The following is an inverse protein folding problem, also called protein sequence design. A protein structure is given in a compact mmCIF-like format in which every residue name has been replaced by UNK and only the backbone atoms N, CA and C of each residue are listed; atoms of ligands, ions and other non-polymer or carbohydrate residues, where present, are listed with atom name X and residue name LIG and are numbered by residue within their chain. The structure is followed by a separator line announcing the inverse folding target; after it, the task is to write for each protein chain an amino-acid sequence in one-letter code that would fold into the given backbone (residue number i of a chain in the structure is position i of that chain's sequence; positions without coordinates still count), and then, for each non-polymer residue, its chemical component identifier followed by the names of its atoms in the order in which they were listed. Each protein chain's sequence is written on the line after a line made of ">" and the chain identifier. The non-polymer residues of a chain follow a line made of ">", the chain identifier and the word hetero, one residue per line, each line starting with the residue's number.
data_IF_128940130131
#
_entry.id   IF_128940130131
#
_cell.length_a   1.000
_cell.length_b   1.000
_cell.length_c   1.000
_cell.angle_alpha   90.00
_cell.angle_beta   90.00
_cell.angle_gamma   90.00
#
_symmetry.space_group_name_H-M   'P 1'
#
loop_
_entity.id
_entity.type
_entity.pdbx_description
1 polymer ?
#
# COMPACT_ATOMS: atom_id res chain seq x y z
N UNK A 1 -11.45 -43.09 62.42
CA UNK A 1 -10.77 -42.45 60.86
C UNK A 1 -12.44 -41.74 60.38
N UNK A 2 -12.15 -40.48 60.23
CA UNK A 2 -12.71 -39.52 58.64
C UNK A 2 -12.63 -38.55 59.36
N UNK A 3 -12.02 -37.89 58.32
CA UNK A 3 -11.45 -36.55 57.76
C UNK A 3 -10.19 -35.62 57.36
N UNK A 4 -10.13 -36.29 56.08
CA UNK A 4 -9.01 -35.65 55.18
C UNK A 4 -9.25 -35.75 53.86
N UNK A 5 -10.46 -35.58 53.28
CA UNK A 5 -10.96 -35.71 51.83
C UNK A 5 -11.58 -34.36 51.57
N UNK A 6 -11.70 -32.84 52.29
CA UNK A 6 -12.39 -31.90 52.49
C UNK A 6 -11.73 -30.70 51.82
N UNK A 7 -10.14 -30.99 51.73
CA UNK A 7 -9.50 -29.46 51.37
C UNK A 7 -9.01 -29.35 50.29
N UNK A 8 -9.32 -30.66 48.82
CA UNK A 8 -9.25 -30.60 47.65
C UNK A 8 -9.89 -30.16 46.21
N UNK A 9 -11.12 -29.52 47.40
CA UNK A 9 -12.57 -29.37 45.92
C UNK A 9 -12.56 -27.89 45.73
N UNK A 10 -11.82 -26.67 46.49
CA UNK A 10 -11.93 -25.42 46.50
C UNK A 10 -10.96 -24.89 45.66
N UNK A 11 -9.64 -25.18 45.66
CA UNK A 11 -9.07 -24.46 44.92
C UNK A 11 -8.82 -24.53 43.34
N UNK A 12 -9.71 -25.92 42.83
CA UNK A 12 -9.32 -25.67 41.31
C UNK A 12 -10.65 -24.69 40.76
N UNK A 13 -11.90 -24.16 41.31
CA UNK A 13 -12.64 -23.30 41.30
C UNK A 13 -12.77 -21.95 40.53
N UNK A 14 -11.05 -21.47 41.35
CA UNK A 14 -10.77 -20.31 41.43
C UNK A 14 -9.81 -19.77 40.25
N UNK A 15 -9.71 -20.81 39.53
CA UNK A 15 -8.17 -20.67 38.95
C UNK A 15 -8.84 -20.18 37.49
N UNK A 16 -10.47 -20.69 36.89
CA UNK A 16 -10.99 -20.13 35.88
C UNK A 16 -12.08 -19.01 35.65
N UNK A 17 -11.52 -17.99 36.25
CA UNK A 17 -12.60 -17.16 36.46
C UNK A 17 -11.51 -15.45 35.95
N UNK A 18 -10.24 -16.02 35.56
CA UNK A 18 -9.30 -14.36 34.96
C UNK A 18 -8.83 -15.03 33.68
N UNK A 19 -9.93 -15.61 32.71
CA UNK A 19 -9.37 -15.39 31.34
C UNK A 19 -10.69 -14.52 30.85
N UNK A 20 -10.44 -13.23 30.30
CA UNK A 20 -11.23 -12.69 29.96
C UNK A 20 -10.95 -12.89 28.53
N UNK A 21 -11.70 -13.71 27.66
CA UNK A 21 -12.14 -14.24 26.64
C UNK A 21 -11.64 -12.77 25.95
N UNK A 22 -10.12 -11.88 25.06
CA UNK A 22 -10.42 -11.01 24.09
C UNK A 22 -11.29 -11.40 22.94
N UNK A 23 -12.23 -10.93 23.31
CA UNK A 23 -13.72 -10.63 21.71
C UNK A 23 -13.42 -9.56 21.11
N UNK A 24 -12.90 -10.18 20.12
CA UNK A 24 -13.00 -9.09 18.65
C UNK A 24 -14.43 -8.22 18.83
N UNK A 25 -14.24 -7.07 18.65
CA UNK A 25 -14.80 -5.60 19.08
C UNK A 25 -16.07 -5.57 18.00
N UNK A 26 -17.62 -5.93 18.56
CA UNK A 26 -18.54 -5.75 17.80
C UNK A 26 -18.73 -4.41 16.72
N UNK A 27 -19.30 -4.22 15.70
CA UNK A 27 -19.43 -2.88 14.70
C UNK A 27 -19.94 -1.70 15.98
N UNK A 28 -20.65 -2.07 16.87
CA UNK A 28 -21.49 -1.14 18.06
C UNK A 28 -20.33 -0.84 19.00
N UNK A 29 -19.49 -1.53 19.34
CA UNK A 29 -18.22 -1.32 20.06
C UNK A 29 -17.68 -0.12 19.37
N UNK A 30 -16.98 -0.76 18.18
CA UNK A 30 -16.54 0.26 17.13
C UNK A 30 -16.89 1.35 16.64
N UNK A 31 -18.18 1.53 16.75
CA UNK A 31 -18.84 2.79 16.25
C UNK A 31 -18.73 4.27 17.66
N UNK A 32 -18.70 3.62 18.85
CA UNK A 32 -18.25 4.24 20.06
C UNK A 32 -16.89 4.55 20.48
N UNK A 33 -15.90 4.11 19.68
CA UNK A 33 -14.87 4.19 20.03
C UNK A 33 -14.69 6.14 19.59
N UNK A 34 -14.02 6.81 20.52
CA UNK A 34 -13.97 8.06 20.55
C UNK A 34 -13.01 8.76 19.27
N UNK A 35 -13.08 9.74 18.97
CA UNK A 35 -12.07 10.56 17.47
C UNK A 35 -11.09 10.62 18.62
N UNK A 36 -10.67 10.84 19.10
CA UNK A 36 -9.18 10.58 19.51
C UNK A 36 -8.67 8.83 19.60
N UNK A 37 -9.37 8.12 19.18
CA UNK A 37 -8.68 6.76 19.10
C UNK A 37 -9.03 6.49 17.50
N UNK A 38 -8.99 7.36 16.71
CA UNK A 38 -9.92 7.08 15.37
C UNK A 38 -8.09 7.48 14.67
N UNK A 39 -7.85 6.52 13.82
CA UNK A 39 -6.85 6.79 12.62
C UNK A 39 -7.38 7.02 11.17
N UNK A 40 -6.93 7.71 10.76
CA UNK A 40 -7.44 8.08 9.07
C UNK A 40 -6.11 7.90 8.16
N UNK A 41 -5.96 6.83 7.51
CA UNK A 41 -5.20 6.61 6.35
C UNK A 41 -5.36 6.59 5.36
N UNK A 42 -4.75 7.29 4.07
CA UNK A 42 -5.37 7.11 2.75
C UNK A 42 -3.88 7.22 1.72
N UNK A 43 -4.18 6.26 0.69
CA UNK A 43 -3.29 6.26 -0.32
C UNK A 43 -2.93 4.94 -1.11
N UNK A 44 -1.72 4.75 -0.89
CA UNK A 44 -1.03 3.15 -1.74
C UNK A 44 -1.96 2.23 -1.28
N UNK A 45 -2.57 1.47 -2.63
CA UNK A 45 -3.08 0.33 -2.22
C UNK A 45 -2.09 -0.85 -2.67
N UNK A 46 -0.78 -0.76 -3.16
CA UNK A 46 -0.10 -1.61 -3.26
C UNK A 46 0.73 -1.76 -1.76
N UNK A 47 0.83 -0.67 -1.17
CA UNK A 47 1.50 -1.00 0.58
C UNK A 47 0.16 -1.78 1.97
N UNK A 48 -0.74 -1.68 1.10
CA UNK A 48 -1.96 -1.86 2.52
C UNK A 48 -2.04 -3.22 2.39
N UNK A 49 -1.07 -4.43 1.58
CA UNK A 49 -1.23 -5.71 3.13
C UNK A 49 0.35 -5.87 4.01
N UNK A 50 1.30 -4.90 3.61
CA UNK A 50 1.96 -4.56 4.53
C UNK A 50 0.90 -4.03 5.95
N UNK A 51 0.43 -2.80 5.71
CA UNK A 51 -0.24 -1.88 6.53
C UNK A 51 -1.12 -3.35 7.79
N UNK A 52 -1.91 -3.63 6.85
CA UNK A 52 -3.00 -5.06 6.83
C UNK A 52 -1.84 -6.01 8.11
N UNK A 53 -0.69 -6.51 7.55
CA UNK A 53 0.78 -7.29 8.59
C UNK A 53 0.54 -6.71 9.56
N UNK A 54 1.06 -5.75 9.72
CA UNK A 54 1.13 -4.50 10.59
C UNK A 54 0.69 -4.59 11.97
N UNK A 55 -1.02 -4.19 11.41
CA UNK A 55 -2.00 -3.65 12.37
C UNK A 55 -2.81 -4.91 12.88
N UNK A 56 -2.30 -6.22 12.03
CA UNK A 56 -2.60 -7.70 12.79
C UNK A 56 -1.61 -8.37 13.73
N UNK A 57 -0.07 -7.47 13.17
CA UNK A 57 0.55 -8.28 14.56
C UNK A 57 0.03 -8.30 15.81
N UNK A 58 0.34 -9.47 17.07
CA UNK A 58 0.25 -9.07 18.41
C UNK A 58 1.11 -8.24 19.03
N UNK A 59 1.81 -7.43 18.63
CA UNK A 59 2.68 -6.48 19.62
C UNK A 59 1.70 -5.60 18.68
N UNK A 60 0.39 -5.01 17.78
CA UNK A 60 0.25 -3.96 17.59
C UNK A 60 -1.57 -4.14 18.12
N UNK A 61 -1.86 -5.11 18.21
CA UNK A 61 -3.44 -5.36 18.24
C UNK A 61 -2.64 -7.12 19.53
N UNK A 62 -3.91 -6.81 20.61
CA UNK A 62 -3.88 -7.94 21.45
C UNK A 62 -4.59 -9.01 20.52
N UNK A 63 -4.30 -10.33 20.67
CA UNK A 63 -4.62 -11.37 20.36
C UNK A 63 -5.93 -11.59 20.29
N UNK A 64 -6.64 -11.64 19.25
CA UNK A 64 -8.07 -12.39 18.95
C UNK A 64 -9.27 -11.07 19.33
N UNK A 65 -8.68 -9.84 19.17
CA UNK A 65 -9.37 -8.83 18.82
C UNK A 65 -9.74 -7.90 17.76
N UNK A 66 -8.46 -7.82 16.99
CA UNK A 66 -8.57 -8.06 15.07
C UNK A 66 -9.79 -8.22 14.40
N UNK A 67 -10.16 -6.97 13.81
CA UNK A 67 -11.20 -6.91 12.99
C UNK A 67 -11.17 -5.95 11.71
N UNK A 68 -11.91 -7.23 10.40
CA UNK A 68 -12.20 -5.90 9.27
C UNK A 68 -12.98 -5.77 8.81
N UNK A 69 -13.26 -4.68 8.70
CA UNK A 69 -14.24 -4.25 7.93
C UNK A 69 -14.25 -3.66 6.58
N UNK A 70 -14.96 -3.66 5.51
CA UNK A 70 -14.68 -3.62 3.58
C UNK A 70 -16.57 -2.70 3.34
N UNK A 71 -16.18 -2.57 2.15
CA UNK A 71 -17.69 -2.43 1.50
C UNK A 71 -18.35 -3.65 1.29
N UNK A 72 -19.54 -3.76 0.99
CA UNK A 72 -20.29 -4.83 0.64
C UNK A 72 -20.76 -5.07 -0.97
N UNK A 73 -19.66 -4.63 -1.94
CA UNK A 73 -20.78 -4.62 -3.24
C UNK A 73 -19.40 -5.06 -4.09
N UNK A 74 -19.37 -5.97 -5.14
CA UNK A 74 -18.54 -6.15 -6.04
C UNK A 74 -17.62 -5.50 -6.77
N UNK A 75 -17.96 -4.16 -6.83
CA UNK A 75 -17.55 -2.66 -7.62
C UNK A 75 -17.50 -1.90 -6.35
N UNK A 76 -17.13 -2.21 -5.32
CA UNK A 76 -17.18 -1.05 -4.39
C UNK A 76 -15.77 -0.76 -4.28
N UNK A 77 -15.69 0.46 -3.52
CA UNK A 77 -14.33 1.38 -3.08
C UNK A 77 -13.43 0.59 -2.33
N UNK A 78 -12.51 0.72 -2.62
CA UNK A 78 -11.28 0.18 -1.73
C UNK A 78 -11.20 1.01 -0.56
N UNK A 79 -12.31 1.19 0.50
CA UNK A 79 -12.41 1.49 1.73
C UNK A 79 -12.55 0.54 2.37
N UNK A 80 -11.49 0.30 3.72
CA UNK A 80 -11.63 -0.40 5.23
C UNK A 80 -11.42 0.41 6.32
N UNK A 81 -12.04 -0.42 7.26
CA UNK A 81 -11.45 -0.15 8.42
C UNK A 81 -11.16 -1.72 9.07
N UNK A 82 -10.40 -1.22 10.25
CA UNK A 82 -10.00 -1.99 10.89
C UNK A 82 -9.94 -1.95 12.43
N UNK A 83 -10.44 -2.65 13.19
CA UNK A 83 -10.82 -2.03 14.79
C UNK A 83 -9.91 -3.17 16.05
N UNK A 84 -9.34 -2.94 16.91
CA UNK A 84 -8.60 -3.93 17.94
C UNK A 84 -8.95 -3.30 19.14
N UNK A 85 -7.92 -4.10 20.17
CA UNK A 85 -7.89 -3.10 21.46
C UNK A 85 -5.90 -3.31 21.80
N UNK A 86 -5.44 -2.32 21.44
CA UNK A 86 -3.87 -2.35 21.57
C UNK A 86 -3.06 -3.50 22.32
N UNK A 87 -2.12 -3.76 21.82
CA UNK A 87 -1.46 -4.86 22.91
C UNK A 87 -0.88 -4.17 24.08
N UNK A 88 -1.03 -5.14 24.84
CA UNK A 88 0.01 -4.34 26.57
C UNK A 88 1.21 -4.95 26.07
N UNK A 89 2.37 -4.40 26.84
CA UNK A 89 3.51 -4.63 26.49
C UNK A 89 4.09 -4.16 25.14
N UNK A 90 3.64 -3.23 24.47
CA UNK A 90 4.03 -3.43 23.12
C UNK A 90 5.42 -2.60 23.47
N UNK A 91 6.39 -3.03 22.06
CA UNK A 91 7.49 -1.93 21.90
C UNK A 91 7.28 -0.71 21.14
N UNK A 92 5.40 -0.71 20.73
CA UNK A 92 4.95 0.54 19.71
C UNK A 92 4.38 1.60 20.44
N UNK A 93 4.23 1.58 21.69
CA UNK A 93 3.60 2.31 22.27
C UNK A 93 3.87 2.33 23.59
N UNK A 94 3.69 3.85 24.66
CA UNK A 94 3.39 3.91 25.59
C UNK A 94 2.20 3.48 26.38
N UNK A 95 2.87 2.87 27.86
CA UNK A 95 1.20 2.91 29.05
C UNK A 95 0.31 3.48 28.41
N UNK A 96 -0.12 4.64 28.25
CA UNK A 96 -1.06 5.95 28.27
C UNK A 96 -1.80 4.85 27.02
N UNK A 97 -1.81 4.58 25.85
CA UNK A 97 -2.95 3.63 25.27
C UNK A 97 -2.57 2.40 24.99
N UNK A 98 -1.92 1.79 26.16
CA UNK A 98 -2.35 0.35 26.10
C UNK A 98 -3.09 -0.39 26.26
N UNK A 99 -3.95 -1.22 25.74
CA UNK A 99 -5.93 -1.68 25.99
C UNK A 99 -6.33 -0.68 25.75
N UNK A 100 -6.32 0.54 24.80
CA UNK A 100 -7.47 0.92 24.42
C UNK A 100 -8.21 0.23 23.11
N UNK A 101 -9.09 0.70 23.14
CA UNK A 101 -10.16 0.41 21.62
C UNK A 101 -9.63 1.17 20.84
N UNK A 102 -8.96 0.93 19.36
CA UNK A 102 -8.70 1.57 18.21
C UNK A 102 -9.47 1.93 17.44
N UNK A 103 -9.67 2.44 16.02
CA UNK A 103 -10.24 2.04 14.47
C UNK A 103 -9.46 2.87 13.70
N UNK A 104 -8.96 1.99 12.74
CA UNK A 104 -7.93 2.38 11.56
C UNK A 104 -8.92 2.42 9.89
N UNK A 105 -9.48 3.91 9.69
CA UNK A 105 -9.61 3.51 8.41
C UNK A 105 -9.03 4.28 7.44
N UNK A 106 -9.13 2.91 6.02
CA UNK A 106 -7.63 3.11 5.30
C UNK A 106 -8.78 2.93 3.66
N UNK A 107 -8.84 4.42 3.29
CA UNK A 107 -8.70 4.33 2.01
C UNK A 107 -7.57 4.26 0.58
N UNK A 108 -7.78 2.92 0.36
CA UNK A 108 -6.57 2.87 -0.44
C UNK A 108 -7.07 2.71 -2.14
N UNK A 109 -7.85 3.58 -2.70
CA UNK A 109 -8.28 3.55 -3.46
C UNK A 109 -7.92 4.89 -4.36
N UNK A 110 -7.72 5.54 -5.64
CA UNK A 110 -7.36 6.18 -6.15
C UNK A 110 -5.33 6.67 -6.26
N UNK A 111 -5.38 5.76 -5.50
CA UNK A 111 -3.79 6.03 -6.03
C UNK A 111 -3.28 6.26 -4.70
N UNK A 112 -1.22 6.34 -4.48
CA UNK A 112 -1.10 6.74 -3.29
C UNK A 112 -0.81 8.11 -3.33
N UNK A 113 -1.16 9.48 -4.06
CA UNK A 113 -1.23 10.83 -3.82
C UNK A 113 -2.22 11.05 -3.30
N UNK A 114 -3.48 10.35 -2.83
CA UNK A 114 -4.36 10.72 -1.78
C UNK A 114 -3.85 10.33 -0.31
N UNK A 115 -2.92 10.10 0.17
CA UNK A 115 -2.82 9.92 0.96
C UNK A 115 -1.76 11.27 1.43
N UNK A 116 -0.12 11.72 1.00
CA UNK A 116 -0.02 12.81 0.84
C UNK A 116 -0.41 14.27 0.57
N UNK A 117 -0.71 13.83 -0.76
CA UNK A 117 -1.69 14.94 -1.44
C UNK A 117 -2.63 15.88 -0.22
N UNK A 118 -3.66 14.98 0.19
CA UNK A 118 -4.62 15.01 0.76
C UNK A 118 -3.94 15.88 2.49
N UNK A 119 -2.91 15.76 2.65
CA UNK A 119 -2.33 16.03 3.62
C UNK A 119 -1.77 17.39 3.31
N UNK A 120 -0.96 17.54 2.18
CA UNK A 120 -1.10 19.09 1.92
C UNK A 120 -1.36 19.90 1.82
N UNK A 121 -3.30 19.55 0.95
CA UNK A 121 -4.03 20.46 0.76
C UNK A 121 -5.17 20.74 1.74
N UNK A 122 -4.76 19.55 2.62
CA UNK A 122 -6.17 19.58 3.83
C UNK A 122 -7.51 18.97 3.18
N UNK A 123 -7.37 18.58 2.53
CA UNK A 123 -8.57 17.77 1.59
C UNK A 123 -9.04 16.76 2.39
N UNK A 124 -10.38 16.81 2.73
CA UNK A 124 -10.71 15.22 3.59
C UNK A 124 -11.20 14.53 2.61
N UNK A 125 -11.38 13.51 2.79
CA UNK A 125 -11.29 12.07 1.63
C UNK A 125 -12.41 11.39 2.17
N UNK A 126 -13.24 10.32 1.10
CA UNK A 126 -14.20 9.19 1.83
C UNK A 126 -13.46 8.22 2.59
N UNK A 127 -14.10 8.27 3.85
CA UNK A 127 -13.64 6.55 4.76
C UNK A 127 -14.75 5.90 5.07
N UNK A 128 -14.51 4.40 5.51
CA UNK A 128 -16.04 3.97 5.68
C UNK A 128 -16.33 4.67 6.92
N UNK A 129 -18.03 4.40 7.45
CA UNK A 129 -18.15 4.16 8.33
C UNK A 129 -18.82 2.66 9.35
N UNK A 130 -17.93 2.16 10.00
CA UNK A 130 -18.66 1.12 11.23
C UNK A 130 -19.69 1.78 11.94
N UNK A 131 -20.71 0.72 11.87
CA UNK A 131 -21.99 0.75 12.58
C UNK A 131 -22.91 -0.38 12.61
N UNK A 132 -23.75 -0.49 13.13
CA UNK A 132 -24.50 -1.73 13.67
C UNK A 132 -25.08 -2.08 11.57
N UNK A 133 -25.00 -1.63 11.01
CA UNK A 133 -25.80 -1.94 9.83
C UNK A 133 -24.45 -3.30 9.03
N UNK A 134 -23.01 -2.98 9.50
CA UNK A 134 -22.25 -3.84 8.99
C UNK A 134 -22.14 -5.35 9.52
N UNK A 135 -22.48 -6.38 8.47
CA UNK A 135 -22.79 -7.57 8.63
C UNK A 135 -21.36 -8.84 8.51
N UNK A 136 -21.09 -9.63 9.73
CA UNK A 136 -20.27 -10.40 9.60
C UNK A 136 -20.21 -11.41 8.67
N UNK A 137 -19.57 -11.77 8.08
CA UNK A 137 -19.45 -12.83 7.08
C UNK A 137 -18.56 -14.15 7.52
N UNK A 138 -17.40 -13.64 7.92
CA UNK A 138 -16.95 -15.14 8.58
C UNK A 138 -15.79 -14.66 9.97
N UNK A 139 -15.60 -15.37 10.67
CA UNK A 139 -14.51 -15.34 11.72
C UNK A 139 -14.55 -13.21 12.38
N UNK A 140 -14.03 -12.64 12.10
CA UNK A 140 -13.42 -11.07 11.93
C UNK A 140 -13.86 -10.05 10.80
N UNK A 141 -15.03 -10.77 9.94
CA UNK A 141 -14.43 -9.98 9.08
C UNK A 141 -15.92 -9.63 8.35
N UNK A 142 -16.10 -8.39 8.13
CA UNK A 142 -17.49 -7.39 7.85
C UNK A 142 -17.63 -6.99 6.93
N UNK A 143 -19.11 -6.56 6.43
CA UNK A 143 -18.98 -6.06 4.84
C UNK A 143 -20.42 -4.75 5.65
N UNK A 144 -20.21 -3.53 5.03
CA UNK A 144 -20.60 -2.52 5.29
C UNK A 144 -21.23 -2.00 4.25
N UNK A 145 -22.75 -1.94 4.18
CA UNK A 145 -23.14 -1.26 2.91
C UNK A 145 -22.68 0.22 2.39
N UNK A 146 -22.18 0.30 1.10
CA UNK A 146 -22.36 1.72 0.68
C UNK A 146 -23.12 1.99 -0.58
N UNK A 147 -23.43 2.65 -1.44
CA UNK A 147 -23.72 3.05 -2.35
C UNK A 147 -23.86 4.13 -3.04
N UNK A 148 -24.29 4.33 -4.49
CA UNK A 148 -23.71 5.34 -5.40
C UNK A 148 -22.87 5.68 -4.72
N UNK A 149 -21.57 4.99 -4.94
CA UNK A 149 -19.89 5.91 -4.60
C UNK A 149 -19.47 6.35 -5.94
N UNK A 150 -18.65 7.59 -6.45
CA UNK A 150 -18.23 7.64 -7.61
C UNK A 150 -16.64 8.38 -7.29
N UNK A 151 -15.68 7.80 -7.08
CA UNK A 151 -14.06 7.75 -7.36
C UNK A 151 -14.03 9.66 -8.08
N UNK A 152 -14.65 10.07 -9.12
CA UNK A 152 -14.38 11.20 -9.69
C UNK A 152 -14.89 12.09 -8.39
N UNK A 153 -15.21 12.08 -7.76
CA UNK A 153 -16.25 12.92 -6.72
C UNK A 153 -15.92 12.68 -5.48
N UNK A 154 -14.68 11.55 -5.40
CA UNK A 154 -14.69 10.79 -3.75
C UNK A 154 -15.71 10.25 -2.73
N UNK A 155 -16.64 10.02 -3.66
CA UNK A 155 -18.21 9.68 -2.69
C UNK A 155 -18.90 10.99 -2.18
N UNK A 156 -18.25 11.93 -2.82
CA UNK A 156 -19.69 13.04 -2.47
C UNK A 156 -20.87 12.84 -2.55
N UNK A 157 -21.21 11.78 -3.42
CA UNK A 157 -22.11 11.56 -3.60
C UNK A 157 -23.05 10.02 -3.32
N UNK A 158 -22.29 9.22 -2.57
CA UNK A 158 -22.68 8.50 -2.00
C UNK A 158 -23.47 8.02 -0.60
N UNK A 159 -24.11 6.97 -0.40
CA UNK A 159 -24.83 7.35 0.50
C UNK A 159 -24.64 5.72 1.42
N UNK A 160 -24.80 5.29 2.64
CA UNK A 160 -25.11 4.24 3.49
C UNK A 160 -23.58 4.65 4.57
N UNK A 161 -22.56 3.33 4.72
CA UNK A 161 -21.58 3.59 5.43
C UNK A 161 -20.15 4.44 5.26
N UNK A 162 -20.79 5.67 4.64
CA UNK A 162 -19.61 6.56 4.61
C UNK A 162 -19.60 7.91 4.64
N UNK A 163 -18.33 8.89 5.00
CA UNK A 163 -18.27 10.06 5.72
C UNK A 163 -17.19 10.40 4.96
N UNK A 164 -16.40 11.36 5.33
CA UNK A 164 -15.62 11.75 4.94
C UNK A 164 -14.73 12.78 6.00
N UNK A 165 -13.37 12.74 5.79
CA UNK A 165 -12.56 12.85 7.09
C UNK A 165 -11.04 13.53 6.29
N UNK A 166 -10.45 14.17 7.08
CA UNK A 166 -8.91 14.78 7.29
C UNK A 166 -8.00 13.30 7.08
N UNK A 167 -7.26 13.16 6.61
CA UNK A 167 -5.86 12.02 6.30
C UNK A 167 -4.98 12.62 7.92
N UNK A 168 -5.26 11.45 8.22
CA UNK A 168 -4.15 11.41 9.76
C UNK A 168 -2.63 10.71 9.15
N UNK A 169 -2.56 9.72 8.08
CA UNK A 169 -1.49 9.57 8.20
C UNK A 169 -1.12 8.87 6.29
N UNK A 170 -0.96 9.73 5.76
CA UNK A 170 -0.60 9.32 4.28
C UNK A 170 0.22 8.05 3.98
N UNK A 171 0.39 7.21 3.01
CA UNK A 171 0.88 6.59 2.64
C UNK A 171 0.96 6.46 1.01
N UNK A 172 2.32 6.01 0.69
CA UNK A 172 2.88 6.28 -0.81
C UNK A 172 3.44 5.38 -1.27
N UNK A 173 3.45 4.57 -2.50
CA UNK A 173 4.75 3.34 -2.70
C UNK A 173 5.83 4.56 -2.88
N UNK A 174 6.40 5.37 -3.19
CA UNK A 174 6.95 6.43 -3.08
C UNK A 174 7.09 7.55 -2.16
N UNK A 175 8.42 8.42 -2.65
CA UNK A 175 8.20 10.00 -1.93
C UNK A 175 7.01 10.45 -2.55
N UNK A 176 6.89 11.95 -1.52
CA UNK A 176 5.54 12.47 -1.93
C UNK A 176 5.73 13.47 -3.49
N UNK A 177 7.01 13.96 -3.23
CA UNK A 177 7.39 14.92 -4.42
C UNK A 177 7.43 14.78 -5.70
N UNK A 178 7.39 12.98 -5.78
CA UNK A 178 7.33 12.25 -7.07
C UNK A 178 6.19 12.07 -7.91
N UNK A 179 4.98 12.97 -7.21
CA UNK A 179 3.68 12.57 -7.95
C UNK A 179 3.66 13.95 -7.97
N UNK A 180 4.44 14.81 -8.48
CA UNK A 180 4.29 16.24 -9.64
C UNK A 180 4.37 15.89 -11.04
N UNK A 181 3.51 16.88 -12.16
CA UNK A 181 3.31 17.27 -12.97
C UNK A 181 2.57 16.09 -13.79
N UNK A 182 2.80 15.03 -14.54
CA UNK A 182 1.86 14.12 -15.19
C UNK A 182 1.70 12.70 -14.61
N UNK A 183 2.40 12.99 -13.02
CA UNK A 183 1.80 11.78 -12.21
C UNK A 183 1.02 12.29 -10.67
N UNK A 184 0.50 13.58 -11.01
CA UNK A 184 -0.62 14.21 -10.06
C UNK A 184 -1.77 13.68 -10.06
N UNK A 185 -3.18 13.98 -9.71
CA UNK A 185 -4.19 13.04 -10.12
C UNK A 185 -4.59 13.75 -11.27
N UNK A 186 -5.78 13.15 -12.03
CA UNK A 186 -6.96 13.30 -12.84
C UNK A 186 -7.29 14.84 -12.76
N UNK A 187 -7.33 15.22 -13.56
CA UNK A 187 -8.34 16.86 -14.02
C UNK A 187 -9.65 16.81 -13.17
N UNK A 188 -10.58 17.23 -12.06
CA UNK A 188 -12.00 17.57 -12.00
C UNK A 188 -11.78 16.77 -10.34
N UNK A 189 -10.76 15.87 -9.85
CA UNK A 189 -10.55 15.17 -8.42
C UNK A 189 -10.96 16.21 -7.56
N UNK A 190 -11.15 15.91 -6.60
CA UNK A 190 -11.49 16.76 -5.10
C UNK A 190 -9.87 16.99 -4.63
N UNK A 191 -8.85 16.44 -5.08
CA UNK A 191 -7.34 16.97 -4.69
C UNK A 191 -6.99 18.34 -5.66
N UNK A 192 -8.14 17.97 -6.71
CA UNK A 192 -7.40 19.56 -7.68
C UNK A 192 -6.17 19.96 -8.03
N UNK A 193 -6.40 20.87 -8.53
CA UNK A 193 -4.61 21.53 -8.87
C UNK A 193 -3.56 21.08 -8.11
N UNK A 194 -1.97 20.72 -8.72
CA UNK A 194 -1.06 19.98 -8.46
C UNK A 194 -0.71 21.72 -7.06
N UNK A 195 -0.12 21.10 -5.51
CA UNK A 195 -0.15 22.47 -4.79
C UNK A 195 1.08 23.09 -5.75
N UNK A 196 1.71 24.19 -4.63
CA UNK A 196 3.03 24.74 -5.26
C UNK A 196 3.86 23.85 -4.96
N UNK A 197 5.17 24.27 -5.94
CA UNK A 197 6.13 23.75 -6.12
C UNK A 197 7.02 23.38 -5.19
N UNK A 198 7.67 22.38 -4.17
CA UNK A 198 8.30 22.14 -3.00
C UNK A 198 7.26 21.58 -2.15
N UNK A 199 5.74 21.75 -1.97
CA UNK A 199 5.04 21.37 -0.59
C UNK A 199 4.67 20.25 -0.16
N UNK A 200 5.07 19.24 -1.30
CA UNK A 200 4.99 17.82 -1.56
C UNK A 200 6.56 17.40 -1.01
N UNK A 201 7.76 18.10 -1.29
CA UNK A 201 9.35 17.84 -0.82
C UNK A 201 9.14 18.13 0.43
N UNK A 202 8.61 19.25 0.95
CA UNK A 202 8.60 19.84 2.25
C UNK A 202 7.82 18.48 3.63
N UNK A 203 6.92 17.45 2.92
CA UNK A 203 6.35 16.45 3.89
C UNK A 203 7.01 15.62 4.41
N UNK A 204 7.38 15.67 5.79
CA UNK A 204 7.71 14.29 6.26
C UNK A 204 6.88 13.38 6.37
N UNK A 205 8.17 12.80 5.09
CA UNK A 205 7.90 11.13 4.17
C UNK A 205 8.83 10.25 5.14
N UNK A 206 8.62 9.43 6.17
CA UNK A 206 8.99 7.99 7.01
C UNK A 206 9.20 6.89 5.58
N UNK A 207 10.10 6.45 5.36
CA UNK A 207 10.87 4.84 4.27
C UNK A 207 10.17 4.04 5.50
N UNK A 208 9.21 3.45 5.00
CA UNK A 208 8.62 2.20 5.81
C UNK A 208 9.00 0.62 5.68
N UNK A 209 8.67 0.44 4.21
CA UNK A 209 9.67 -0.96 3.09
C UNK A 209 9.80 -0.28 1.94
N UNK A 210 10.85 -1.44 1.80
CA UNK A 210 10.92 -2.00 -0.05
C UNK A 210 9.73 -2.94 -0.51
N UNK A 211 9.30 -2.13 -1.28
CA UNK A 211 7.99 -2.59 -2.61
C UNK A 211 9.05 -3.00 -3.64
N UNK A 212 8.68 -4.52 -4.45
CA UNK A 212 8.89 -5.09 -5.14
C UNK A 212 7.45 -4.54 -6.36
N UNK A 213 7.99 -4.42 -7.48
CA UNK A 213 6.86 -3.98 -9.05
C UNK A 213 7.76 -4.79 -10.04
N UNK A 214 6.52 -5.34 -11.09
CA UNK A 214 6.92 -6.07 -12.32
C UNK A 214 5.50 -5.75 -12.94
N UNK A 215 6.32 -6.42 -14.17
CA UNK A 215 5.41 -6.13 -15.65
C UNK A 215 4.65 -7.52 -15.99
N UNK A 216 3.47 -6.88 -15.88
CA UNK A 216 2.45 -8.37 -16.10
C UNK A 216 2.24 -8.29 -17.73
N UNK A 217 2.14 -9.66 -18.14
CA UNK A 217 1.16 -9.82 -19.31
C UNK A 217 0.41 -11.41 -19.31
N UNK A 218 -0.99 -11.52 -20.07
CA UNK A 218 -1.37 -12.56 -19.95
C UNK A 218 -0.40 -13.98 -19.67
N UNK A 219 -1.38 -14.53 -18.98
CA UNK A 219 -0.55 -16.13 -18.57
C UNK A 219 -0.14 -16.93 -19.88
N UNK A 220 -0.99 -16.75 -20.96
CA UNK A 220 -1.07 -17.52 -21.92
C UNK A 220 -0.36 -16.75 -23.04
N UNK A 221 0.46 -15.35 -22.88
CA UNK A 221 1.39 -14.75 -23.79
C UNK A 221 2.51 -15.53 -23.62
N UNK A 222 3.06 -15.64 -25.10
CA UNK A 222 4.67 -16.48 -24.99
C UNK A 222 5.46 -15.51 -24.50
N UNK A 223 5.36 -13.69 -24.11
CA UNK A 223 6.18 -13.01 -23.99
C UNK A 223 6.93 -13.73 -22.53
N UNK A 224 8.30 -14.26 -22.40
CA UNK A 224 8.52 -14.48 -21.27
C UNK A 224 10.06 -13.32 -20.02
N UNK A 225 10.42 -12.36 -20.77
CA UNK A 225 11.46 -11.32 -20.67
C UNK A 225 11.24 -10.12 -21.54
N UNK A 226 11.36 -8.88 -20.88
CA UNK A 226 11.35 -7.83 -21.42
C UNK A 226 12.65 -6.48 -21.22
N UNK A 227 13.53 -5.95 -22.11
CA UNK A 227 14.24 -5.11 -21.57
C UNK A 227 13.72 -4.02 -20.93
N UNK A 228 14.92 -3.03 -20.24
CA UNK A 228 13.98 -1.82 -19.34
C UNK A 228 13.73 -0.90 -20.93
N UNK A 229 14.46 -1.31 -22.34
CA UNK A 229 14.18 -0.32 -23.26
C UNK A 229 12.77 -0.72 -24.35
N UNK A 230 12.28 -1.92 -24.28
CA UNK A 230 10.96 -2.69 -24.61
C UNK A 230 10.32 -1.77 -24.23
N UNK A 231 10.47 -2.30 -22.50
CA UNK A 231 9.17 -1.21 -21.77
C UNK A 231 9.13 0.23 -22.03
N UNK A 232 10.12 0.94 -22.22
CA UNK A 232 9.86 1.93 -22.48
C UNK A 232 8.95 2.45 -23.68
N UNK A 233 9.78 1.58 -24.72
CA UNK A 233 9.33 1.90 -25.70
C UNK A 233 7.80 1.61 -25.83
N UNK A 234 7.22 0.28 -24.79
CA UNK A 234 5.64 0.56 -25.06
C UNK A 234 4.85 1.56 -24.40
N UNK A 235 5.65 1.82 -23.20
CA UNK A 235 4.47 3.04 -22.61
C UNK A 235 4.89 3.57 -22.68
N UNK A 236 5.71 4.34 -23.82
CA UNK A 236 6.17 5.33 -24.72
C UNK A 236 5.44 5.55 -25.96
N UNK A 237 4.21 4.94 -26.07
CA UNK A 237 3.50 4.37 -27.57
C UNK A 237 4.57 4.39 -28.75
N UNK A 238 6.03 4.29 -28.52
CA UNK A 238 6.65 3.78 -29.58
C UNK A 238 6.64 2.64 -30.06
N UNK A 239 6.26 1.31 -29.63
CA UNK A 239 6.22 0.08 -29.73
C UNK A 239 4.45 0.32 -29.97
N UNK A 240 3.70 -0.22 -30.84
CA UNK A 240 2.40 -0.47 -31.09
C UNK A 240 1.92 -1.86 -31.21
N UNK A 241 2.74 -2.42 -31.54
CA UNK A 241 2.35 -3.92 -31.96
C UNK A 241 3.67 -5.14 -31.05
N UNK A 242 3.24 -5.99 -31.19
CA UNK A 242 4.45 -6.74 -30.08
C UNK A 242 5.25 -7.36 -31.28
N UNK A 243 4.66 -7.20 -32.69
CA UNK A 243 6.16 -7.78 -33.81
C UNK A 243 7.14 -6.59 -33.51
N UNK A 244 6.69 -5.95 -32.77
CA UNK A 244 8.40 -4.58 -32.90
C UNK A 244 8.86 -5.04 -31.76
N UNK A 245 8.38 -5.79 -31.15
CA UNK A 245 9.35 -6.10 -29.47
C UNK A 245 9.84 -7.25 -29.69
N UNK A 246 11.55 -7.17 -30.12
CA UNK A 246 12.60 -8.28 -30.19
C UNK A 246 12.10 -9.35 -29.08
N UNK A 247 11.87 -10.75 -29.78
CA UNK A 247 11.79 -11.81 -28.74
C UNK A 247 10.35 -12.78 -28.70
N UNK A 248 9.82 -11.14 -28.55
CA UNK A 248 8.23 -11.47 -27.56
C UNK A 248 7.21 -12.18 -28.25
N UNK A 249 7.71 -13.23 -29.06
CA UNK A 249 7.09 -14.69 -30.15
C UNK A 249 5.96 -14.30 -30.42
N UNK A 250 4.84 -13.27 -30.45
CA UNK A 250 3.56 -13.00 -30.51
C UNK A 250 3.70 -11.75 -31.46
N UNK A 251 2.63 -11.67 -31.90
CA UNK A 251 2.44 -10.66 -32.96
C UNK A 251 0.86 -9.60 -32.47
N UNK A 252 0.17 -8.35 -33.27
CA UNK A 252 -0.64 -7.49 -33.00
C UNK A 252 -0.50 -6.50 -31.76
N UNK A 253 -1.85 -5.31 -32.46
CA UNK A 253 -1.74 -4.44 -30.88
C UNK A 253 -1.66 -4.71 -29.58
N UNK A 254 -0.88 -3.54 -29.41
CA UNK A 254 -0.44 -3.76 -28.12
C UNK A 254 -1.81 -3.09 -26.99
N UNK A 255 -2.26 -3.52 -25.89
CA UNK A 255 -2.83 -3.07 -25.43
C UNK A 255 -2.50 -2.41 -23.73
N UNK A 256 -2.44 -1.75 -23.54
CA UNK A 256 -1.35 -0.77 -22.02
C UNK A 256 -2.87 -1.05 -21.25
N UNK A 257 -2.78 -1.73 -20.01
CA UNK A 257 -3.46 -1.75 -18.91
C UNK A 257 -2.61 -0.38 -17.77
N UNK A 258 -2.99 0.36 -17.88
CA UNK A 258 -2.02 1.09 -17.01
C UNK A 258 -3.23 1.38 -15.78
N UNK A 259 -2.47 2.06 -14.50
CA UNK A 259 -3.21 2.43 -13.59
C UNK A 259 -3.06 3.83 -14.23
N UNK A 260 -3.96 4.78 -12.85
CA UNK A 260 -4.40 6.31 -12.53
C UNK A 260 -3.67 7.50 -13.02
N UNK A 261 -3.40 8.25 -13.09
CA UNK A 261 -2.58 9.68 -12.58
C UNK A 261 -2.53 9.50 -10.79
N UNK A 262 -1.49 10.02 -9.69
CA UNK A 262 -1.50 9.68 -8.88
C UNK A 262 -1.37 8.12 -8.10
N UNK A 263 -1.39 7.19 -8.89
CA UNK A 263 -1.19 5.64 -8.20
C UNK A 263 0.65 6.41 -8.72
N UNK A 264 0.69 5.26 -6.70
CA UNK A 264 2.25 5.45 -6.73
C UNK A 264 2.88 4.02 -8.48
N UNK A 265 2.11 3.41 -7.76
CA UNK A 265 2.45 1.86 -8.96
C UNK A 265 3.16 2.14 -10.34
N UNK A 266 2.00 3.43 -10.89
CA UNK A 266 2.13 3.93 -11.98
C UNK A 266 3.65 4.88 -12.26
N UNK A 267 3.53 5.45 -10.97
CA UNK A 267 4.55 6.83 -10.67
C UNK A 267 5.98 6.22 -11.04
N UNK A 268 6.08 5.13 -10.06
CA UNK A 268 7.55 4.71 -9.78
C UNK A 268 7.55 3.72 -11.64
N UNK A 269 6.80 3.54 -11.76
CA UNK A 269 7.17 3.11 -13.59
C UNK A 269 7.45 4.10 -14.48
N UNK A 270 6.63 5.14 -14.13
CA UNK A 270 7.34 6.86 -14.63
C UNK A 270 8.55 7.09 -14.56
N UNK A 271 9.04 7.01 -13.57
CA UNK A 271 10.62 7.49 -12.81
C UNK A 271 11.39 6.13 -13.47
N UNK A 272 11.44 5.12 -12.95
CA UNK A 272 12.49 4.04 -13.41
C UNK A 272 12.58 3.95 -14.80
N UNK A 273 11.38 3.59 -15.89
CA UNK A 273 11.80 3.41 -16.96
C UNK A 273 11.93 5.08 -18.29
N UNK A 274 10.82 6.07 -17.51
CA UNK A 274 11.28 7.25 -18.46
C UNK A 274 11.24 8.07 -17.60
N UNK A 275 12.10 8.28 -16.55
CA UNK A 275 13.33 9.56 -15.91
C UNK A 275 12.17 10.53 -15.62
N UNK A 276 10.83 10.32 -15.90
CA UNK A 276 9.78 11.58 -15.05
C UNK A 276 10.01 11.90 -14.10
N UNK A 277 10.24 13.07 -13.35
CA UNK A 277 10.52 13.82 -12.91
C UNK A 277 12.11 13.51 -12.06
N UNK A 278 12.80 12.99 -12.95
CA UNK A 278 14.05 12.59 -12.87
C UNK A 278 15.55 13.30 -13.54
N UNK A 279 15.10 13.91 -14.39
CA UNK A 279 15.69 13.87 -16.22
C UNK A 279 14.83 15.03 -17.20
N UNK A 280 15.76 15.63 -17.15
CA UNK A 280 14.92 17.07 -18.05
C UNK A 280 14.62 16.72 -19.59
N UNK A 281 14.96 15.21 -19.59
CA UNK A 281 14.65 14.77 -20.65
C UNK A 281 14.01 13.60 -20.62
N UNK A 282 13.11 13.43 -19.60
CA UNK A 282 12.26 12.38 -19.28
C UNK A 282 10.99 12.52 -20.37
N UNK A 283 11.22 10.82 -20.62
CA UNK A 283 9.73 10.95 -21.69
C UNK A 283 8.82 10.65 -21.34
N UNK A 284 7.51 11.51 -22.03
CA UNK A 284 5.76 10.89 -21.26
C UNK A 284 5.18 9.51 -21.75
N UNK A 285 4.65 9.02 -20.62
CA UNK A 285 3.88 7.82 -20.69
C UNK A 285 2.69 8.21 -21.04
N UNK A 286 2.43 7.16 -22.36
CA UNK A 286 0.84 6.92 -22.91
C UNK A 286 0.01 7.29 -21.56
N UNK A 287 -1.19 8.14 -22.42
CA UNK A 287 -1.91 8.63 -21.41
C UNK A 287 -3.59 8.12 -22.54
N UNK A 288 -4.72 7.99 -22.20
CA UNK A 288 -5.91 7.64 -22.66
C UNK A 288 -6.60 9.09 -23.54
N UNK A 289 -5.84 10.36 -22.78
CA UNK A 289 -7.06 11.83 -23.31
C UNK A 289 -5.17 12.48 -23.37
N UNK A 290 -4.67 13.09 -22.73
CA UNK A 290 -3.54 13.87 -22.77
C UNK A 290 -2.33 13.61 -23.44
N UNK A 291 -2.22 12.11 -23.67
CA UNK A 291 -0.71 11.69 -24.42
C UNK A 291 -1.37 10.29 -25.14
N UNK A 292 -2.19 10.70 -25.92
CA UNK A 292 -2.38 9.20 -26.69
C UNK A 292 -1.58 8.82 -27.89
N UNK A 293 -1.26 7.74 -27.26
CA UNK A 293 -0.44 6.66 -28.57
C UNK A 293 -0.10 7.25 -29.81
N UNK A 294 0.72 7.05 -30.36
CA UNK A 294 1.11 7.16 -31.67
C UNK A 294 0.58 6.26 -32.99
N UNK A 295 1.22 5.16 -32.21
CA UNK A 295 1.51 3.90 -33.25
C UNK A 295 0.39 2.83 -32.49
N UNK A 296 -1.52 3.28 -32.26
CA UNK A 296 -2.34 2.55 -32.37
C UNK A 296 -2.62 1.57 -31.06
N UNK A 297 -1.86 1.69 -30.51
CA UNK A 297 -2.15 0.84 -28.91
C UNK A 297 -3.70 1.73 -28.16
N UNK A 298 -4.31 0.38 -27.09
CA UNK A 298 -5.32 0.92 -26.31
C UNK A 298 -4.91 1.32 -25.51
N UNK A 299 -4.95 2.20 -24.55
CA UNK A 299 -4.34 2.30 -23.57
C UNK A 299 -6.03 2.82 -22.64
N UNK A 300 -5.85 1.35 -21.36
CA UNK A 300 -7.24 1.65 -20.19
C UNK A 300 -6.51 2.12 -18.85
N UNK A 301 -6.71 2.74 -18.76
CA UNK A 301 -6.62 3.49 -17.02
C UNK A 301 -7.57 2.54 -16.11
N UNK A 302 -7.22 2.37 -14.88
CA UNK A 302 -7.32 1.44 -13.80
C UNK A 302 -7.47 2.49 -12.62
N UNK A 303 -8.40 2.49 -11.25
CA UNK A 303 -7.97 3.25 -9.97
C UNK A 303 -7.95 1.87 -9.24
N UNK A 304 -7.85 1.24 -9.18
CA UNK A 304 -7.21 -0.27 -8.30
C UNK A 304 -6.19 -1.17 -9.29
N UNK A 305 -5.15 -1.80 -8.60
CA UNK A 305 -4.69 -2.92 -9.16
C UNK A 305 -5.68 -4.14 -9.22
N UNK A 306 -7.29 -4.14 -8.65
CA UNK A 306 -7.91 -5.13 -9.05
C UNK A 306 -8.34 -4.52 -10.29
N UNK A 307 -8.75 -4.00 -10.59
CA UNK A 307 -9.36 -2.99 -11.62
C UNK A 307 -8.83 -3.33 -13.03
N UNK A 308 -6.88 -3.30 -12.72
CA UNK A 308 -5.84 -3.59 -13.84
C UNK A 308 -5.92 -4.87 -14.26
N UNK A 309 -5.95 -6.07 -13.30
CA UNK A 309 -5.90 -7.57 -12.84
C UNK A 309 -7.08 -7.69 -14.21
N UNK A 310 -8.69 -7.30 -13.97
CA UNK A 310 -9.90 -7.08 -14.54
C UNK A 310 -9.63 -6.57 -16.23
N UNK A 311 -8.79 -5.47 -16.56
CA UNK A 311 -8.24 -4.63 -18.26
C UNK A 311 -7.19 -5.76 -18.45
N UNK A 312 -6.46 -6.66 -17.88
CA UNK A 312 -5.07 -7.28 -18.24
C UNK A 312 -5.81 -8.73 -18.66
N UNK A 313 -7.30 -9.02 -17.97
CA UNK A 313 -7.91 -10.53 -18.70
C UNK A 313 -9.15 -10.61 -19.63
N UNK A 314 -9.61 -9.72 -19.70
CA UNK A 314 -10.31 -9.02 -20.62
C UNK A 314 -9.49 -8.57 -22.18
N UNK A 315 -8.52 -8.17 -22.04
CA UNK A 315 -7.71 -7.63 -23.81
C UNK A 315 -6.76 -8.99 -23.89
N UNK A 316 -6.92 -9.20 -25.15
CA UNK A 316 -5.45 -9.88 -25.52
C UNK A 316 -3.99 -9.06 -25.74
N UNK A 317 -3.36 -9.19 -25.69
CA UNK A 317 -1.96 -8.75 -25.92
C UNK A 317 -1.61 -7.63 -24.84
N UNK A 318 -2.55 -7.72 -23.54
CA UNK A 318 -2.29 -6.87 -22.93
C UNK A 318 -1.00 -6.70 -22.21
N UNK A 319 -0.58 -5.64 -21.77
CA UNK A 319 0.80 -5.01 -20.70
C UNK A 319 -0.24 -4.27 -19.57
N UNK A 320 0.92 -4.43 -18.58
CA UNK A 320 0.52 -3.89 -17.44
C UNK A 320 1.37 -3.68 -16.45
N UNK A 321 1.18 -3.08 -15.28
CA UNK A 321 2.53 -2.81 -14.39
C UNK A 321 1.30 -3.06 -12.57
N UNK A 322 2.17 -3.88 -12.17
CA UNK A 322 1.58 -4.10 -10.50
C UNK A 322 2.78 -4.19 -9.58
N UNK A 323 2.52 -4.19 -8.32
CA UNK A 323 3.24 -4.85 -7.36
C UNK A 323 3.79 -6.51 -7.49
N UNK A 324 4.79 -6.99 -6.89
CA UNK A 324 5.43 -8.44 -7.18
C UNK A 324 4.72 -8.92 -6.34
N UNK A 325 3.72 -9.27 -6.00
CA UNK A 325 2.62 -9.84 -5.29
C UNK A 325 2.49 -11.01 -5.70
N UNK A 326 1.32 -11.91 -5.79
CA UNK A 326 1.21 -12.54 -6.74
C UNK A 326 0.46 -11.72 -7.88
N UNK A 327 0.79 -12.55 -8.83
CA UNK A 327 0.11 -12.05 -10.59
C UNK A 327 -1.49 -11.97 -10.31
N UNK A 328 -2.35 -11.11 -10.37
CA UNK A 328 -3.93 -11.67 -10.69
C UNK A 328 -4.17 -12.86 -11.53
N UNK A 329 -5.10 -13.38 -11.05
CA UNK A 329 -5.57 -14.92 -12.28
C UNK A 329 -5.66 -14.28 -13.31
N UNK A 330 -5.01 -15.50 -14.30
CA UNK A 330 -4.85 -14.85 -15.74
C UNK A 330 -3.87 -14.50 -16.58
N UNK A 331 -2.83 -13.85 -15.48
CA UNK A 331 -1.41 -13.55 -15.90
C UNK A 331 -0.65 -13.60 -15.02
N UNK A 332 0.68 -12.92 -15.64
CA UNK A 332 2.39 -13.33 -15.35
C UNK A 332 3.16 -12.65 -15.82
N UNK A 333 4.13 -12.01 -14.15
CA UNK A 333 5.19 -11.50 -14.32
C UNK A 333 6.04 -11.59 -15.36
N UNK A 334 6.61 -10.92 -16.23
CA UNK A 334 8.13 -11.37 -16.93
C UNK A 334 9.15 -10.67 -16.11
N UNK A 335 10.19 -11.52 -16.69
CA UNK A 335 11.41 -11.01 -16.12
C UNK A 335 11.80 -9.52 -16.88
N UNK A 336 12.81 -8.55 -15.78
CA UNK A 336 13.23 -7.67 -16.76
C UNK A 336 14.79 -7.79 -16.50
N UNK A 337 15.54 -7.75 -17.96
CA UNK A 337 17.09 -8.10 -18.26
C UNK A 337 17.19 -9.81 -17.53
N UNK A 338 16.30 -10.12 -17.23
CA UNK A 338 16.55 -11.80 -16.97
C UNK A 338 16.62 -11.82 -15.59
N UNK A 339 15.76 -11.12 -14.93
CA UNK A 339 15.80 -10.84 -13.55
C UNK A 339 14.15 -10.77 -13.13
N UNK A 340 14.35 -11.91 -12.05
CA UNK A 340 12.70 -12.13 -11.91
C UNK A 340 11.91 -11.15 -10.69
N UNK A 341 10.69 -10.15 -10.86
CA UNK A 341 10.33 -9.55 -10.00
C UNK A 341 10.09 -10.32 -8.59
N UNK A 342 10.52 -9.78 -7.41
CA UNK A 342 9.99 -10.44 -6.42
C UNK A 342 11.02 -9.82 -4.68
N UNK A 343 10.38 -10.10 -3.74
CA UNK A 343 10.97 -9.61 -2.57
C UNK A 343 12.96 -9.91 -2.61
N UNK A 344 12.75 -11.32 -3.16
CA UNK A 344 14.12 -12.07 -2.63
C UNK A 344 14.97 -11.43 -3.65
N UNK A 345 15.03 -11.63 -4.68
CA UNK A 345 15.58 -10.67 -5.60
C UNK A 345 15.75 -9.07 -5.30
N UNK A 346 15.05 -8.42 -5.64
CA UNK A 346 15.07 -6.85 -4.67
C UNK A 346 15.77 -6.91 -3.92
N UNK A 347 16.03 -8.00 -2.86
CA UNK A 347 16.28 -7.71 -1.15
C UNK A 347 18.08 -7.69 -1.43
N UNK A 348 18.14 -8.31 -2.54
CA UNK A 348 20.07 -9.18 -2.66
C UNK A 348 20.11 -8.09 -3.48
N UNK A 349 19.13 -6.89 -4.58
CA UNK A 349 19.89 -6.35 -5.62
C UNK A 349 20.48 -6.81 -6.51
N UNK A 350 19.50 -7.75 -6.72
CA UNK A 350 19.64 -8.20 -8.29
C UNK A 350 18.29 -7.78 -9.27
N UNK A 351 17.02 -7.21 -8.64
CA UNK A 351 16.35 -6.47 -9.42
C UNK A 351 16.31 -5.23 -8.69
N UNK A 352 16.06 -4.44 -9.74
CA UNK A 352 16.30 -3.26 -9.61
C UNK A 352 14.88 -1.92 -9.54
N UNK A 353 14.28 -2.33 -9.96
CA UNK A 353 12.29 -1.83 -10.02
C UNK A 353 11.45 -2.33 -8.82
N UNK A 354 12.08 -1.62 -7.80
CA UNK A 354 11.67 -1.11 -6.53
C UNK A 354 11.80 -0.01 -5.85
N UNK A 355 10.69 0.12 -4.99
CA UNK A 355 10.80 1.92 -3.98
C UNK A 355 10.74 1.60 -2.75
N UNK A 356 11.20 2.99 -1.72
CA UNK A 356 10.44 2.82 -0.74
C UNK A 356 9.67 3.08 -0.89
N UNK A 357 8.15 2.49 0.24
CA UNK A 357 6.99 2.94 0.37
C UNK A 357 7.30 3.95 1.72
N UNK A 358 6.16 5.42 1.62
CA UNK A 358 6.56 6.35 2.41
C UNK A 358 5.04 6.20 3.57
N UNK A 359 5.58 6.32 4.62
CA UNK A 359 4.21 7.41 5.35
C UNK A 359 4.38 8.57 6.04
N UNK A 360 3.42 8.97 5.79
CA UNK A 360 3.86 11.00 6.09
C UNK A 360 2.32 11.34 7.14
N UNK A 361 3.07 11.47 8.05
CA UNK A 361 1.98 12.03 9.38
C UNK A 361 1.91 13.43 9.54
N UNK A 362 0.29 13.58 9.20
CA UNK A 362 -0.35 14.90 9.17
C UNK A 362 0.22 15.85 10.34
N UNK A 363 0.33 17.19 9.78
CA UNK A 363 0.73 17.89 10.98
C UNK A 363 -0.13 17.99 12.28
N UNK A 364 0.26 18.51 13.69
CA UNK A 364 -0.75 18.81 14.17
C UNK A 364 -1.94 17.49 14.79
N UNK A 365 -1.76 17.07 14.69
CA UNK A 365 -2.17 15.42 15.62
C UNK A 365 -2.43 15.82 17.45
N UNK A 366 -3.43 15.27 17.13
CA UNK A 366 -3.95 15.08 18.72
C UNK A 366 -2.76 14.19 19.28
N UNK A 367 -2.56 14.02 20.74
CA UNK A 367 -1.54 12.84 21.22
C UNK A 367 -1.56 11.75 20.81
N UNK A 368 -2.85 11.33 21.17
CA UNK A 368 -3.23 9.58 21.47
C UNK A 368 -3.37 8.92 19.51
N UNK A 369 -3.49 10.06 18.60
CA UNK A 369 -3.61 9.59 16.94
C UNK A 369 -2.20 9.75 16.92
N UNK A 370 -1.56 10.71 17.31
CA UNK A 370 -0.44 10.91 17.12
C UNK A 370 0.48 9.38 17.57
N UNK A 371 0.22 8.93 19.08
CA UNK A 371 1.08 7.76 19.04
C UNK A 371 0.71 6.40 18.16
N UNK A 372 -0.75 6.31 17.77
CA UNK A 372 -1.20 5.06 17.19
C UNK A 372 -0.45 5.35 15.69
N UNK A 373 -0.37 6.74 15.23
CA UNK A 373 0.33 6.73 14.11
C UNK A 373 1.96 6.26 14.03
N UNK A 374 2.23 6.67 15.22
CA UNK A 374 3.62 6.37 15.16
C UNK A 374 4.05 4.89 15.46
N UNK A 375 3.19 4.24 16.54
CA UNK A 375 3.10 2.84 16.52
C UNK A 375 2.94 2.33 15.35
N UNK A 376 1.98 2.61 14.24
CA UNK A 376 1.72 1.66 13.04
C UNK A 376 2.99 1.86 11.66
N UNK A 377 3.74 3.31 12.00
CA UNK A 377 5.17 3.24 11.42
C UNK A 377 5.76 2.43 12.06
N UNK A 378 6.17 2.01 13.28
CA UNK A 378 7.40 0.85 13.88
C UNK A 378 6.83 -0.01 13.68
N UNK A 379 5.95 -0.70 13.51
CA UNK A 379 5.70 -2.11 13.27
C UNK A 379 5.40 -2.38 11.66
N UNK A 380 5.09 -1.67 10.68
CA UNK A 380 5.68 -1.70 9.91
C UNK A 380 7.12 -1.59 9.30
N UNK A 381 7.85 -0.70 10.10
CA UNK A 381 9.35 -0.69 10.01
C UNK A 381 9.65 -1.99 10.46
N UNK A 382 8.91 -2.89 11.45
CA UNK A 382 9.42 -4.40 11.99
C UNK A 382 9.68 -5.35 11.39
N UNK A 383 10.73 -5.67 10.81
CA UNK A 383 11.44 -7.08 10.31
C UNK A 383 10.92 -8.28 10.48
N UNK A 384 10.47 -8.26 11.42
CA UNK A 384 9.39 -9.46 12.05
C UNK A 384 7.76 -9.68 11.39
N UNK A 385 7.45 -8.57 11.07
CA UNK A 385 6.09 -8.32 10.56
C UNK A 385 6.24 -8.70 8.76
N UNK A 386 6.87 -7.75 8.15
CA UNK A 386 7.04 -8.07 6.51
C UNK A 386 7.09 -8.74 5.88
N UNK A 387 7.79 -10.12 6.25
CA UNK A 387 8.11 -11.16 5.72
C UNK A 387 7.05 -11.91 5.41
N UNK A 388 5.89 -11.76 5.87
CA UNK A 388 4.26 -12.46 5.35
C UNK A 388 3.97 -11.98 4.07
N UNK A 389 4.76 -10.26 3.56
CA UNK A 389 4.21 -10.16 2.64
C UNK A 389 5.07 -9.96 1.30
N UNK A 390 4.50 -10.82 0.17
CA UNK A 390 5.16 -11.56 -0.56
C UNK A 390 6.24 -10.65 -1.47
N UNK A 391 5.34 -9.02 -2.06
CA UNK A 391 6.25 -7.95 -2.40
C UNK A 391 7.07 -6.85 -1.51
N UNK A 392 7.10 -7.00 -0.14
CA UNK A 392 7.94 -6.42 0.56
C UNK A 392 8.85 -6.95 0.89
N UNK A 393 9.61 -6.16 1.81
CA UNK A 393 10.60 -6.35 2.30
C UNK A 393 11.24 -5.26 3.59
N UNK A 394 11.92 -5.84 4.45
CA UNK A 394 12.46 -4.73 5.22
C UNK A 394 13.65 -3.65 5.22
N UNK A 395 14.06 -2.71 5.38
CA UNK A 395 14.84 -1.77 5.37
C UNK A 395 15.64 -2.01 6.33
N UNK A 396 16.78 -2.43 6.76
CA UNK A 396 17.36 -2.07 7.61
C UNK A 396 18.07 -0.90 7.86
N UNK A 397 17.94 -0.70 8.79
CA UNK A 397 18.92 0.48 9.79
C UNK A 397 18.05 1.77 9.17
N UNK A 398 16.71 1.57 9.12
CA UNK A 398 15.92 3.00 8.65
C UNK A 398 15.93 3.78 10.27
N UNK A 399 16.78 4.06 11.23
CA UNK A 399 17.46 5.22 11.63
C UNK A 399 17.86 6.07 10.89
N UNK A 400 18.34 7.08 11.40
CA UNK A 400 19.10 8.31 10.70
C UNK A 400 20.47 7.68 10.35
N UNK A 401 20.24 7.31 9.13
CA UNK A 401 22.12 7.05 8.81
C UNK A 401 22.53 8.58 8.35
N UNK A 402 23.26 9.06 9.92
CA UNK A 402 24.01 9.88 9.35
C UNK A 402 25.64 8.94 9.46
N UNK A 403 25.67 8.31 8.88
CA UNK A 403 27.11 7.38 8.68
C UNK A 403 27.42 6.84 7.73
N UNK A 404 28.39 6.88 6.63
CA UNK A 404 28.27 5.97 5.39
C UNK A 404 28.98 4.37 5.81
N UNK A 405 28.82 3.85 7.18
CA UNK A 405 29.75 2.80 7.94
C UNK A 405 28.68 2.37 9.13
N UNK A 406 27.39 2.22 8.33
CA UNK A 406 26.62 1.14 9.34
C UNK A 406 26.93 -0.35 8.95
N UNK A 407 27.22 -0.83 9.81
CA UNK A 407 27.71 -2.14 9.98
C UNK A 407 26.71 -3.04 9.23
N UNK A 408 27.42 -3.84 7.76
CA UNK A 408 26.80 -4.53 6.72
C UNK A 408 26.49 -5.83 8.08
N UNK A 409 25.04 -5.76 8.27
CA UNK A 409 23.98 -7.05 9.09
C UNK A 409 24.36 -8.16 7.37
N UNK A 410 24.40 -9.21 7.90
CA UNK A 410 24.59 -10.21 6.84
C UNK A 410 22.84 -10.37 6.13
N UNK A 411 22.75 -10.86 4.92
CA UNK A 411 21.61 -10.91 4.32
C UNK A 411 21.18 -12.48 4.79
N UNK A 412 20.31 -12.15 5.37
CA UNK A 412 19.59 -13.64 6.38
C UNK A 412 18.61 -13.95 5.22
N UNK A 413 18.83 -15.36 4.64
CA UNK A 413 17.59 -16.16 3.70
C UNK A 413 16.86 -16.64 4.13
N UNK A 414 16.32 -16.28 5.60
CA UNK A 414 15.08 -16.27 6.06
C UNK A 414 14.63 -15.06 6.83
N UNK A 415 15.10 -13.89 6.59
CA UNK A 415 14.78 -12.89 6.61
C UNK A 415 15.57 -11.57 5.76
N UNK A 416 14.68 -11.88 4.32
CA UNK A 416 15.72 -11.05 3.37
C UNK A 416 15.34 -9.40 3.52
N UNK A 417 16.34 -8.63 4.26
CA UNK A 417 16.66 -7.51 4.14
C UNK A 417 17.63 -6.79 3.57
N UNK A 418 16.73 -5.76 2.87
CA UNK A 418 17.66 -4.86 1.75
C UNK A 418 18.62 -3.91 2.87
N UNK A 419 19.88 -3.97 2.59
CA UNK A 419 20.63 -3.08 2.70
C UNK A 419 20.95 -1.97 1.58
N UNK A 420 19.83 -2.27 0.66
CA UNK A 420 20.09 -1.02 -0.36
C UNK A 420 18.99 0.18 -0.06
N UNK A 421 18.92 1.34 -0.40
CA UNK A 421 18.00 2.46 -0.09
C UNK A 421 18.13 2.97 -1.07
N UNK A 422 17.10 3.83 -1.57
CA UNK A 422 16.45 4.55 -2.36
C UNK A 422 15.39 5.26 -1.94
N UNK A 423 15.76 7.12 -2.32
CA UNK A 423 14.82 7.73 -1.70
C UNK A 423 15.31 8.81 -0.53
N UNK A 424 14.21 8.87 -0.04
CA UNK A 424 13.89 10.03 1.07
C UNK A 424 15.26 10.33 2.36
N UNK A 425 16.05 8.76 2.88
CA UNK A 425 17.23 8.97 3.68
C UNK A 425 18.47 9.00 2.84
N UNK A 426 18.57 9.48 1.79
CA UNK A 426 19.58 9.13 0.73
C UNK A 426 19.46 10.28 -0.55
N UNK A 427 18.42 10.95 -0.36
CA UNK A 427 18.29 11.12 -1.64
C UNK A 427 16.54 11.74 -2.36
N UNK A 428 16.50 10.59 -3.34
CA UNK A 428 15.35 10.94 -3.90
C UNK A 428 14.97 9.26 -4.43
N UNK A 429 14.22 9.04 -5.30
CA UNK A 429 13.56 8.14 -5.89
C UNK A 429 14.31 7.96 -7.36
N UNK A 430 14.89 9.03 -7.70
CA UNK A 430 15.78 9.24 -8.91
C UNK A 430 16.89 8.19 -9.06
N UNK A 431 17.71 8.25 -8.10
CA UNK A 431 18.68 7.23 -7.77
C UNK A 431 18.48 5.51 -7.56
N UNK A 432 19.48 5.23 -8.54
CA UNK A 432 19.45 3.67 -8.33
C UNK A 432 19.57 3.15 -6.96
N UNK A 433 18.83 2.05 -6.87
CA UNK A 433 19.29 1.28 -5.41
C UNK A 433 20.70 1.08 -5.41
N UNK A 434 21.22 1.74 -4.14
CA UNK A 434 22.66 1.02 -3.50
C UNK A 434 22.96 -0.10 -2.61
N UNK A 435 23.26 -1.05 -3.22
CA UNK A 435 23.35 -2.34 -2.40
C UNK A 435 24.71 -1.80 -1.23
N UNK A 436 24.33 -1.25 -0.32
CA UNK A 436 25.49 -1.44 1.03
C UNK A 436 26.02 -2.75 1.01
N UNK A 437 27.27 -3.39 0.26
CA UNK A 437 28.07 -4.38 0.64
C UNK A 437 28.67 -4.11 2.12
#
# INVERSE_FOLDING_TARGET
>A
MRSKNLLVATAVATALAGATSAYALTPAVTAAIPADHQLVIAGASAARDAVEAGLSAATFCQAGTFNRYRVATTNSPDLRAYSCTLATGSPYFNDTIENDNVVIFYRSEGGSIWGPGAIAKNVPVARLVVNASCTLTDGTNYLCPVSNYNLANDGQTATGNITRTLVNLGVADLEPEMFSGANWVEPGTPLGNEPAAGVLAALPAVPVIGQAFGILVRSDSPVAALSVQDITSIFTGNYGDWSQVPGSGTTGPITICRRERGSGTQTGADVFFNGQNCSPSALPFVHSTDNPPIFGNTVIENSTSSSLGTCMTANTNSIGISVANAAPTGTKFVTIGNQAPGRATAAVGSYDYWFEATMTKAGGLNTTVGLIADGLIAVVQDDTTIPTVNSAFALSGLGPVSAPNAAVLPVSTTRPVALARRGSSEGNSCQKPQAQN
#
